data_IF_883034121216
#
_entry.id   IF_883034121216
#
_cell.length_a   1.000
_cell.length_b   1.000
_cell.length_c   1.000
_cell.angle_alpha   90.00
_cell.angle_beta   90.00
_cell.angle_gamma   90.00
#
_symmetry.space_group_name_H-M   'P 1'
#
loop_
_entity.id
_entity.type
_entity.pdbx_description
1 polymer ?
#
# COMPACT_ATOMS: atom_id res chain seq x y z
N UNK A 1 -30.20 -22.68 -6.31
CA UNK A 1 -28.79 -21.62 -7.16
C UNK A 1 -28.66 -22.77 -8.24
N UNK A 2 -28.47 -22.79 -9.67
CA UNK A 2 -28.32 -23.45 -10.60
C UNK A 2 -26.86 -23.42 -10.26
N UNK A 3 -26.34 -24.37 -10.38
CA UNK A 3 -25.11 -24.65 -10.14
C UNK A 3 -24.47 -24.46 -11.90
N UNK A 4 -23.58 -23.50 -11.66
CA UNK A 4 -23.04 -23.37 -12.75
C UNK A 4 -22.44 -24.09 -13.65
N UNK A 5 -22.48 -24.98 -14.20
CA UNK A 5 -21.04 -26.20 -14.80
C UNK A 5 -20.63 -25.08 -15.57
N UNK A 6 -19.46 -24.52 -14.94
CA UNK A 6 -18.02 -24.04 -15.91
C UNK A 6 -18.01 -24.99 -16.53
N UNK A 7 -17.16 -25.44 -17.98
CA UNK A 7 -16.69 -25.68 -18.50
C UNK A 7 -14.99 -25.42 -18.73
N UNK A 8 -13.86 -26.89 -18.52
CA UNK A 8 -12.68 -26.58 -18.25
C UNK A 8 -12.24 -25.29 -18.48
N UNK A 9 -12.60 -24.76 -20.10
CA UNK A 9 -12.27 -23.80 -20.61
C UNK A 9 -12.67 -22.55 -20.15
N UNK A 10 -13.58 -22.52 -19.61
CA UNK A 10 -14.64 -21.46 -19.53
C UNK A 10 -14.28 -20.78 -17.89
N UNK A 11 -13.63 -22.14 -17.50
CA UNK A 11 -13.22 -21.51 -15.52
C UNK A 11 -11.71 -21.17 -16.01
N UNK A 12 -10.91 -21.45 -17.16
CA UNK A 12 -9.58 -20.99 -17.17
C UNK A 12 -9.76 -19.38 -17.46
N UNK A 13 -10.70 -19.13 -18.64
CA UNK A 13 -11.10 -18.00 -19.17
C UNK A 13 -11.29 -16.68 -17.86
N UNK A 14 -11.89 -17.20 -16.74
CA UNK A 14 -12.82 -16.87 -15.57
C UNK A 14 -11.53 -16.43 -14.53
N UNK A 15 -10.57 -17.30 -14.69
CA UNK A 15 -9.28 -17.39 -13.50
C UNK A 15 -8.65 -16.24 -14.29
N UNK A 16 -8.30 -16.47 -15.80
CA UNK A 16 -7.62 -14.89 -16.13
C UNK A 16 -8.19 -13.92 -15.88
N UNK A 17 -9.29 -13.96 -16.13
CA UNK A 17 -9.91 -12.55 -16.04
C UNK A 17 -9.97 -11.66 -14.29
N UNK A 18 -10.30 -13.06 -13.50
CA UNK A 18 -9.91 -12.36 -11.96
C UNK A 18 -8.80 -11.97 -11.71
N UNK A 19 -7.87 -12.81 -12.59
CA UNK A 19 -6.37 -12.21 -11.76
C UNK A 19 -6.00 -10.65 -12.54
N UNK A 20 -6.67 -10.30 -13.83
CA UNK A 20 -6.61 -9.45 -14.37
C UNK A 20 -7.50 -8.38 -13.73
N UNK A 21 -8.75 -8.49 -13.01
CA UNK A 21 -9.56 -7.40 -12.15
C UNK A 21 -8.28 -6.94 -10.65
N UNK A 22 -7.67 -8.63 -10.35
CA UNK A 22 -7.00 -8.15 -9.26
C UNK A 22 -5.52 -7.00 -9.58
N UNK A 23 -4.94 -7.00 -10.65
CA UNK A 23 -3.97 -6.51 -11.17
C UNK A 23 -4.26 -4.91 -11.64
N UNK A 24 -5.55 -4.70 -11.77
CA UNK A 24 -5.89 -3.49 -12.62
C UNK A 24 -6.22 -2.89 -11.10
N UNK A 25 -6.90 -3.08 -9.81
CA UNK A 25 -7.30 -2.82 -8.62
C UNK A 25 -5.70 -2.54 -7.57
N UNK A 26 -4.86 -3.73 -7.88
CA UNK A 26 -3.45 -2.98 -6.94
C UNK A 26 -3.00 -2.15 -7.85
N UNK A 27 -3.20 -1.87 -9.44
CA UNK A 27 -2.55 -0.83 -9.89
C UNK A 27 -3.28 0.74 -9.49
N UNK A 28 -4.74 0.44 -9.64
CA UNK A 28 -5.47 1.52 -9.13
C UNK A 28 -4.64 2.14 -8.05
N UNK A 29 -4.96 1.27 -6.94
CA UNK A 29 -4.26 1.45 -5.67
C UNK A 29 -2.64 2.42 -5.69
N UNK A 30 -2.14 1.56 -5.94
CA UNK A 30 -0.88 2.65 -6.22
C UNK A 30 -0.83 3.73 -7.18
N UNK A 31 -1.58 3.96 -7.98
CA UNK A 31 -1.75 5.29 -8.57
C UNK A 31 -2.68 6.19 -8.09
N UNK A 32 -3.60 5.92 -6.82
CA UNK A 32 -4.63 6.88 -6.26
C UNK A 32 -3.48 7.10 -5.07
N UNK A 33 -2.23 6.11 -4.66
CA UNK A 33 -1.64 6.67 -3.25
C UNK A 33 -0.44 6.95 -3.73
N UNK A 34 0.23 7.54 -4.63
CA UNK A 34 1.83 6.99 -5.54
C UNK A 34 2.56 6.38 -4.92
N UNK A 35 2.44 5.69 -3.69
CA UNK A 35 2.67 4.39 -3.33
C UNK A 35 3.13 3.07 -3.54
N UNK A 36 4.75 2.39 -4.27
CA UNK A 36 4.55 1.30 -4.23
C UNK A 36 4.23 -0.20 -3.69
N UNK A 37 4.13 0.29 -2.06
CA UNK A 37 3.74 -0.46 -1.11
C UNK A 37 2.97 0.31 -0.16
N UNK A 38 1.35 -0.05 -0.31
CA UNK A 38 0.51 0.39 0.65
C UNK A 38 0.13 -0.39 1.83
N UNK A 39 0.31 -1.35 1.84
CA UNK A 39 0.01 -2.02 2.64
C UNK A 39 1.86 -3.02 3.71
N UNK A 40 1.56 -3.57 4.55
CA UNK A 40 2.30 -4.48 5.30
C UNK A 40 2.41 -6.25 4.19
N UNK A 41 1.28 -6.14 3.46
CA UNK A 41 1.26 -7.57 3.21
C UNK A 41 1.76 -7.02 1.28
N UNK A 42 1.72 -6.04 1.16
CA UNK A 42 2.23 -5.54 -0.19
C UNK A 42 4.29 -5.80 -0.46
N UNK A 43 4.73 -5.14 0.91
CA UNK A 43 6.35 -5.79 1.58
C UNK A 43 6.38 -5.30 2.54
N UNK A 44 6.54 -6.24 3.61
CA UNK A 44 6.69 -5.80 5.40
C UNK A 44 7.94 -4.98 5.21
N UNK A 45 8.78 -5.64 4.96
CA UNK A 45 10.20 -4.69 5.38
C UNK A 45 10.08 -3.22 5.11
N UNK A 46 9.66 -3.26 3.81
CA UNK A 46 9.20 -1.48 3.20
C UNK A 46 8.24 -0.96 3.97
N UNK A 47 7.35 -1.72 3.96
CA UNK A 47 6.20 -0.83 4.77
C UNK A 47 6.72 0.08 6.55
N UNK A 48 6.84 -0.94 7.07
CA UNK A 48 7.50 -0.54 8.13
C UNK A 48 8.52 -0.10 8.46
N UNK A 49 9.95 -0.31 7.77
CA UNK A 49 10.78 0.62 7.74
C UNK A 49 10.81 2.44 7.23
N UNK A 50 9.40 2.60 6.71
CA UNK A 50 9.21 3.80 5.80
C UNK A 50 8.48 4.44 6.92
N UNK A 51 7.72 3.90 7.72
CA UNK A 51 6.92 4.05 8.98
C UNK A 51 7.75 4.39 9.95
N UNK A 52 8.68 3.61 10.33
CA UNK A 52 9.98 3.89 11.07
C UNK A 52 10.61 5.49 10.82
N UNK A 53 10.60 5.33 9.70
CA UNK A 53 11.39 7.01 9.07
C UNK A 53 10.71 7.75 9.38
N UNK A 54 9.37 7.68 8.86
CA UNK A 54 8.25 9.31 9.19
C UNK A 54 8.01 9.20 10.58
N UNK A 55 7.84 8.25 11.88
CA UNK A 55 8.03 8.62 13.02
C UNK A 55 9.52 9.58 13.25
N UNK A 56 10.53 9.00 13.33
CA UNK A 56 11.95 9.43 13.34
C UNK A 56 11.92 11.11 12.85
N UNK A 57 11.50 11.38 11.56
CA UNK A 57 11.23 12.51 11.22
C UNK A 57 10.24 13.71 12.15
N UNK A 58 9.13 13.28 12.40
CA UNK A 58 7.78 13.64 13.10
C UNK A 58 9.13 14.07 14.46
N UNK A 59 9.92 13.57 15.42
CA UNK A 59 10.35 13.70 16.59
C UNK A 59 11.40 14.57 16.37
N UNK A 60 11.97 14.45 15.25
CA UNK A 60 13.32 15.43 14.66
C UNK A 60 12.72 16.74 14.79
N UNK A 61 11.69 17.01 14.01
CA UNK A 61 10.87 18.37 13.60
C UNK A 61 10.39 19.09 15.01
N UNK A 62 9.55 17.62 16.10
CA UNK A 62 9.52 18.66 17.58
C UNK A 62 10.93 18.82 18.08
N UNK A 63 11.58 17.95 18.24
CA UNK A 63 12.93 18.73 18.87
C UNK A 63 13.44 19.93 17.86
N UNK A 64 13.39 19.96 16.35
CA UNK A 64 13.76 21.85 15.88
C UNK A 64 12.83 22.56 16.41
N UNK A 65 11.40 22.24 16.86
CA UNK A 65 10.80 23.18 17.31
C UNK A 65 11.17 23.63 18.38
N UNK A 66 11.36 22.94 19.32
CA UNK A 66 11.67 23.34 20.85
C UNK A 66 12.85 23.78 20.72
N UNK A 67 13.88 23.50 20.26
CA UNK A 67 15.51 24.57 20.13
C UNK A 67 14.96 25.93 19.04
N UNK A 68 13.74 26.21 18.59
CA UNK A 68 13.64 27.28 17.74
C UNK A 68 13.10 28.03 18.59
N UNK A 69 12.53 27.44 19.69
CA UNK A 69 11.86 28.34 20.90
C UNK A 69 12.15 28.69 22.12
N UNK A 70 13.16 27.76 22.20
CA UNK A 70 14.57 27.91 23.18
C UNK A 70 15.44 28.93 22.71
N UNK A 71 15.94 29.54 21.21
CA UNK A 71 16.49 30.48 20.99
C UNK A 71 16.15 31.86 20.88
N UNK A 72 14.36 31.57 20.86
CA UNK A 72 13.68 33.05 20.52
C UNK A 72 13.97 33.62 22.04
N UNK A 73 13.54 32.90 22.93
CA UNK A 73 13.43 33.52 24.35
C UNK A 73 15.19 34.24 24.92
#
# INVERSE_FOLDING_TARGET
MADITLSAGVRQNLLSLQSTADLMAQTQNRLATGKKVNSALDNPISYFTSQSLGNRASDLNSLLDSISNATQT
#
